data_IF_822347301892
#
_entry.id   IF_822347301892
#
_cell.length_a   1.000
_cell.length_b   1.000
_cell.length_c   1.000
_cell.angle_alpha   90.00
_cell.angle_beta   90.00
_cell.angle_gamma   90.00
#
_symmetry.space_group_name_H-M   'P 1'
#
loop_
_entity.id
_entity.type
_entity.pdbx_description
1 polymer ?
#
# COMPACT_ATOMS: atom_id res chain seq x y z
N UNK A 1 -24.82 -15.92 1.38
CA UNK A 1 -24.06 -14.87 1.67
C UNK A 1 -22.45 -14.55 2.42
N UNK A 2 -20.89 -14.72 1.42
CA UNK A 2 -20.00 -14.78 1.85
C UNK A 2 -19.50 -13.70 3.03
N UNK A 3 -19.79 -12.48 3.17
CA UNK A 3 -19.51 -11.61 3.93
C UNK A 3 -20.95 -11.67 5.24
N UNK A 4 -20.76 -11.65 6.33
CA UNK A 4 -21.93 -11.81 7.23
C UNK A 4 -21.70 -9.75 7.48
N UNK A 5 -21.05 -9.18 7.06
CA UNK A 5 -20.96 -7.72 7.72
C UNK A 5 -21.58 -6.52 6.80
N UNK A 6 -22.28 -7.71 5.49
CA UNK A 6 -23.02 -6.83 4.50
C UNK A 6 -24.69 -6.89 4.40
N UNK A 7 -24.95 -6.33 4.04
CA UNK A 7 -26.88 -6.43 4.17
C UNK A 7 -27.24 -6.82 2.63
N UNK A 8 -27.78 -8.26 2.69
CA UNK A 8 -28.06 -8.61 1.20
C UNK A 8 -29.17 -7.92 0.43
N UNK A 9 -29.92 -6.66 0.88
CA UNK A 9 -30.71 -5.73 0.44
C UNK A 9 -29.60 -4.76 -0.55
N UNK A 10 -28.71 -4.37 0.17
CA UNK A 10 -28.17 -3.42 0.31
C UNK A 10 -26.99 -3.91 -1.18
N UNK A 11 -26.30 -5.21 -0.91
CA UNK A 11 -25.41 -5.90 -2.02
C UNK A 11 -26.48 -5.74 -3.62
N UNK A 12 -27.50 -6.43 -3.21
CA UNK A 12 -28.53 -6.19 -4.53
C UNK A 12 -28.63 -4.79 -5.49
N UNK A 13 -29.13 -4.16 -4.40
CA UNK A 13 -29.84 -2.26 -4.85
C UNK A 13 -28.19 -1.76 -5.58
N UNK A 14 -27.07 -1.90 -4.87
CA UNK A 14 -25.85 -1.48 -5.51
C UNK A 14 -25.45 -1.66 -6.50
N UNK A 15 -25.60 -3.36 -7.09
CA UNK A 15 -25.56 -4.04 -8.24
C UNK A 15 -26.43 -3.48 -8.88
N UNK A 16 -27.55 -3.28 -8.85
CA UNK A 16 -29.13 -2.59 -9.61
C UNK A 16 -28.58 -1.47 -10.12
N UNK A 17 -27.96 -0.48 -8.95
CA UNK A 17 -27.84 0.99 -9.48
C UNK A 17 -26.36 1.08 -10.58
N UNK A 18 -25.50 0.05 -9.66
CA UNK A 18 -24.56 0.22 -10.79
C UNK A 18 -24.19 -0.20 -12.07
N UNK A 19 -25.34 -1.11 -12.53
CA UNK A 19 -25.67 -1.35 -13.72
C UNK A 19 -26.20 -0.24 -14.18
N UNK A 20 -27.43 0.15 -13.86
CA UNK A 20 -27.94 1.86 -14.32
C UNK A 20 -27.21 2.39 -14.46
N UNK A 21 -26.07 2.98 -14.08
CA UNK A 21 -25.59 4.07 -13.68
C UNK A 21 -24.01 3.72 -15.40
N UNK A 22 -23.74 2.27 -14.98
CA UNK A 22 -22.96 1.94 -16.37
C UNK A 22 -23.82 1.81 -17.34
N UNK A 23 -24.77 1.67 -17.75
CA UNK A 23 -25.94 2.34 -18.74
C UNK A 23 -26.11 3.46 -19.42
N UNK A 24 -26.16 4.36 -18.40
CA UNK A 24 -26.48 5.81 -18.64
C UNK A 24 -24.99 6.32 -19.47
N UNK A 25 -23.77 5.87 -18.61
CA UNK A 25 -22.58 6.47 -18.86
C UNK A 25 -22.26 5.97 -20.22
N UNK A 26 -22.16 4.68 -20.98
CA UNK A 26 -22.55 3.82 -22.15
C UNK A 26 -23.31 5.41 -23.15
N UNK A 27 -24.66 5.48 -23.28
CA UNK A 27 -25.46 6.73 -24.10
C UNK A 27 -24.56 7.77 -23.91
N UNK A 28 -24.03 8.20 -23.00
CA UNK A 28 -23.23 9.42 -22.50
C UNK A 28 -21.97 9.49 -23.33
N UNK A 29 -20.96 8.08 -23.36
CA UNK A 29 -20.48 7.76 -24.37
C UNK A 29 -20.61 8.37 -26.01
N UNK A 30 -21.50 7.07 -26.17
CA UNK A 30 -21.90 6.95 -27.27
C UNK A 30 -22.25 8.59 -27.90
N UNK A 31 -22.80 9.55 -27.48
CA UNK A 31 -23.37 10.95 -27.92
C UNK A 31 -22.24 12.03 -28.04
N UNK A 32 -21.07 11.72 -26.84
CA UNK A 32 -20.00 12.45 -26.92
C UNK A 32 -19.03 11.69 -28.28
N UNK A 33 -18.61 10.73 -28.82
CA UNK A 33 -17.90 10.42 -29.87
C UNK A 33 -19.03 10.56 -31.18
N UNK A 34 -20.01 11.14 -31.10
CA UNK A 34 -20.52 11.36 -32.22
C UNK A 34 -20.50 12.90 -31.93
N UNK A 35 -20.57 13.68 -31.34
CA UNK A 35 -20.42 14.95 -31.26
C UNK A 35 -18.92 15.45 -31.66
N UNK A 36 -18.05 13.96 -31.35
CA UNK A 36 -16.57 14.19 -32.07
C UNK A 36 -16.30 14.73 -33.22
N UNK A 37 -16.95 13.40 -33.77
CA UNK A 37 -16.80 13.44 -36.01
C UNK A 37 -17.74 14.80 -36.14
N UNK A 38 -18.27 14.94 -35.43
CA UNK A 38 -19.44 16.37 -35.96
C UNK A 38 -18.55 17.72 -35.77
N UNK A 39 -17.40 18.06 -34.92
CA UNK A 39 -16.58 18.91 -34.25
C UNK A 39 -17.61 20.01 -32.86
N UNK A 40 -18.56 19.21 -32.08
CA UNK A 40 -19.07 19.43 -31.65
C UNK A 40 -18.74 19.70 -30.12
N UNK A 41 -18.56 20.69 -29.32
CA UNK A 41 -18.11 20.77 -28.03
C UNK A 41 -18.93 21.43 -26.62
N UNK A 42 -19.80 20.02 -26.33
CA UNK A 42 -20.64 20.42 -25.44
C UNK A 42 -20.06 20.87 -24.12
N UNK A 43 -18.73 20.96 -23.36
CA UNK A 43 -18.46 21.25 -21.67
C UNK A 43 -17.04 21.50 -21.98
N UNK A 44 -17.07 22.18 -21.69
CA UNK A 44 -15.34 23.02 -21.02
C UNK A 44 -14.58 22.11 -21.33
N UNK A 45 -14.44 20.95 -20.32
CA UNK A 45 -13.16 20.33 -20.50
C UNK A 45 -13.91 19.50 -22.12
N UNK A 46 -12.85 19.38 -22.96
CA UNK A 46 -12.79 18.55 -24.21
C UNK A 46 -13.31 16.83 -24.42
N UNK A 47 -14.26 16.46 -25.03
CA UNK A 47 -14.90 15.44 -25.35
C UNK A 47 -14.12 13.98 -25.14
N UNK A 48 -13.00 13.85 -25.36
CA UNK A 48 -12.29 12.73 -24.87
C UNK A 48 -11.86 12.45 -23.75
N UNK A 49 -11.37 14.11 -23.29
CA UNK A 49 -10.95 13.52 -22.02
C UNK A 49 -12.21 13.91 -20.80
N UNK A 50 -13.15 13.47 -21.40
CA UNK A 50 -14.76 13.67 -20.76
C UNK A 50 -14.62 12.01 -20.55
N UNK A 51 -14.47 11.33 -21.98
CA UNK A 51 -14.97 9.60 -22.37
C UNK A 51 -14.09 8.79 -21.72
N UNK A 52 -12.49 9.50 -21.14
CA UNK A 52 -11.36 8.52 -20.63
C UNK A 52 -12.19 8.90 -18.98
N UNK A 53 -12.20 10.11 -18.77
CA UNK A 53 -12.92 9.82 -17.47
C UNK A 53 -14.14 9.46 -17.27
N UNK A 54 -14.80 9.07 -18.33
CA UNK A 54 -16.30 8.42 -18.03
C UNK A 54 -16.67 6.69 -17.63
N UNK A 55 -15.32 6.53 -18.37
CA UNK A 55 -14.50 4.77 -18.72
C UNK A 55 -14.03 4.79 -17.33
N UNK A 56 -13.05 5.93 -16.63
CA UNK A 56 -12.39 5.31 -15.11
C UNK A 56 -13.80 5.57 -13.98
N UNK A 57 -14.84 5.94 -13.92
CA UNK A 57 -16.23 6.24 -13.60
C UNK A 57 -17.03 4.84 -13.44
N UNK A 58 -16.83 3.80 -14.70
CA UNK A 58 -17.75 2.98 -15.22
C UNK A 58 -16.75 1.74 -14.71
N UNK A 59 -15.63 1.74 -14.64
CA UNK A 59 -14.38 1.07 -14.11
C UNK A 59 -14.84 0.50 -12.47
N UNK A 60 -15.03 1.75 -11.59
CA UNK A 60 -14.94 2.01 -10.45
C UNK A 60 -16.36 1.13 -9.78
N UNK A 61 -17.80 1.33 -10.64
CA UNK A 61 -18.49 0.90 -10.53
C UNK A 61 -18.68 -0.39 -10.73
N UNK A 62 -18.04 -1.09 -12.07
CA UNK A 62 -17.63 -2.46 -12.25
C UNK A 62 -16.66 -3.47 -10.85
N UNK A 63 -15.85 -2.60 -10.40
CA UNK A 63 -15.05 -3.35 -9.13
C UNK A 63 -16.26 -3.79 -8.50
N UNK A 64 -16.99 -2.10 -8.04
CA UNK A 64 -18.07 -2.39 -6.84
C UNK A 64 -18.79 -3.59 -7.47
N UNK A 65 -19.72 -3.58 -8.04
CA UNK A 65 -20.15 -4.66 -8.70
C UNK A 65 -20.03 -6.26 -8.69
N UNK A 66 -18.31 -6.34 -8.80
CA UNK A 66 -17.60 -7.58 -8.71
C UNK A 66 -17.91 -8.02 -7.32
N UNK A 67 -17.11 -7.08 -6.49
CA UNK A 67 -17.35 -7.12 -4.87
C UNK A 67 -18.49 -7.43 -4.22
N UNK A 68 -19.69 -6.68 -4.79
CA UNK A 68 -20.79 -7.21 -4.16
C UNK A 68 -21.45 -8.68 -4.23
N UNK A 69 -21.48 -8.99 -5.70
CA UNK A 69 -21.66 -10.03 -6.33
C UNK A 69 -21.05 -11.43 -5.21
N UNK A 70 -19.38 -11.39 -5.40
CA UNK A 70 -18.52 -12.51 -4.72
C UNK A 70 -19.20 -12.21 -3.10
N UNK A 71 -19.64 -10.77 -2.36
CA UNK A 71 -20.15 -10.85 -1.07
C UNK A 71 -21.36 -11.33 -0.89
N UNK A 72 -22.24 -11.11 -1.63
CA UNK A 72 -23.70 -11.81 -1.95
C UNK A 72 -23.48 -13.20 -1.66
N UNK A 73 -22.64 -13.99 -2.24
CA UNK A 73 -22.14 -15.55 -2.22
C UNK A 73 -22.54 -15.43 -3.68
N UNK A 74 -22.73 -15.27 -4.48
CA UNK A 74 -22.83 -15.32 -6.27
C UNK A 74 -21.70 -16.14 -6.72
N UNK A 75 -22.12 -17.15 -7.94
CA UNK A 75 -20.68 -18.38 -8.21
C UNK A 75 -20.34 -17.71 -9.28
N UNK A 76 -18.70 -17.82 -8.75
CA UNK A 76 -17.63 -17.25 -9.91
C UNK A 76 -18.24 -16.77 -11.05
N UNK A 77 -18.84 -17.89 -11.97
CA UNK A 77 -19.06 -17.39 -13.45
C UNK A 77 -19.56 -16.81 -13.68
N UNK A 78 -20.63 -15.72 -12.68
CA UNK A 78 -21.98 -15.41 -12.85
C UNK A 78 -20.82 -13.59 -12.81
N UNK A 79 -19.44 -13.67 -12.64
CA UNK A 79 -18.55 -12.70 -12.19
C UNK A 79 -17.84 -12.37 -13.50
N UNK A 80 -17.87 -13.12 -14.37
CA UNK A 80 -16.46 -13.33 -15.73
C UNK A 80 -17.10 -11.98 -16.16
N UNK A 81 -18.21 -12.08 -17.00
CA UNK A 81 -18.76 -10.99 -18.12
C UNK A 81 -18.46 -10.02 -16.90
N UNK A 82 -18.55 -9.84 -16.03
CA UNK A 82 -18.40 -8.11 -15.72
C UNK A 82 -16.95 -7.54 -15.25
N UNK A 83 -16.29 -8.78 -14.90
CA UNK A 83 -14.49 -8.60 -14.89
C UNK A 83 -14.05 -8.46 -16.56
N UNK A 84 -14.79 -9.05 -17.44
CA UNK A 84 -14.12 -8.57 -18.88
C UNK A 84 -14.77 -7.49 -19.09
N UNK A 85 -15.72 -6.85 -19.31
CA UNK A 85 -16.10 -5.68 -19.12
C UNK A 85 -15.18 -4.38 -17.87
N UNK A 86 -14.72 -4.91 -17.02
CA UNK A 86 -13.89 -4.10 -16.43
C UNK A 86 -12.81 -4.05 -16.88
N UNK A 87 -12.20 -5.08 -17.47
CA UNK A 87 -10.81 -5.14 -18.56
C UNK A 87 -10.97 -3.66 -19.45
N UNK A 88 -12.21 -4.15 -20.19
CA UNK A 88 -12.60 -2.96 -21.46
C UNK A 88 -12.80 -1.48 -21.09
N UNK A 89 -13.12 -1.40 -19.63
CA UNK A 89 -13.50 -0.45 -19.24
C UNK A 89 -11.81 0.38 -19.14
N UNK A 90 -10.84 -0.58 -18.24
CA UNK A 90 -9.74 0.29 -18.49
C UNK A 90 -8.64 0.24 -19.45
N UNK A 91 -9.44 -0.31 -20.87
CA UNK A 91 -8.38 -0.09 -21.70
C UNK A 91 -8.42 1.46 -22.42
N UNK A 92 -9.71 1.78 -21.85
CA UNK A 92 -10.38 2.98 -22.27
C UNK A 92 -10.56 4.33 -21.66
N UNK A 93 -9.97 4.29 -20.59
CA UNK A 93 -9.52 4.98 -19.66
C UNK A 93 -8.55 6.46 -19.99
N UNK A 94 -7.64 5.89 -21.17
CA UNK A 94 -6.81 7.07 -21.50
C UNK A 94 -5.71 7.42 -20.54
N UNK A 95 -5.24 8.94 -20.27
CA UNK A 95 -4.27 9.00 -19.25
C UNK A 95 -4.76 8.92 -17.62
N UNK A 96 -6.33 8.83 -17.78
CA UNK A 96 -6.90 9.00 -16.35
C UNK A 96 -6.04 7.89 -15.11
N UNK A 97 -5.68 8.53 -14.15
CA UNK A 97 -5.26 7.42 -13.40
C UNK A 97 -5.92 6.57 -12.09
N UNK A 98 -5.82 5.32 -12.56
CA UNK A 98 -6.42 4.15 -11.59
C UNK A 98 -5.88 3.86 -10.39
N UNK A 99 -6.95 3.51 -9.40
CA UNK A 99 -6.23 3.51 -8.19
C UNK A 99 -5.45 2.17 -7.69
N UNK A 100 -4.44 1.86 -7.32
CA UNK A 100 -4.16 0.59 -7.56
C UNK A 100 -4.10 -0.75 -6.60
N UNK A 101 -4.51 -0.07 -5.64
CA UNK A 101 -5.49 -1.29 -4.88
C UNK A 101 -6.35 -1.81 -6.27
N UNK A 102 -7.72 -1.06 -7.27
CA UNK A 102 -8.06 -1.87 -7.76
C UNK A 102 -7.28 -2.62 -9.17
N UNK A 103 -6.50 -1.88 -9.46
CA UNK A 103 -5.51 -2.87 -10.66
C UNK A 103 -5.08 -4.41 -9.68
N UNK A 104 -4.46 -4.31 -8.56
CA UNK A 104 -4.30 -5.47 -8.32
C UNK A 104 -5.18 -6.49 -7.37
N UNK A 105 -6.24 -6.03 -7.24
CA UNK A 105 -7.36 -6.98 -7.84
C UNK A 105 -8.08 -7.62 -8.96
N UNK A 106 -8.41 -6.44 -9.56
CA UNK A 106 -8.02 -6.90 -11.07
C UNK A 106 -7.46 -7.95 -11.20
N UNK A 107 -6.15 -8.28 -11.34
CA UNK A 107 -4.99 -8.67 -11.50
C UNK A 107 -5.70 -10.22 -10.68
N UNK A 108 -5.65 -10.28 -9.44
CA UNK A 108 -5.65 -11.35 -8.67
C UNK A 108 -7.35 -12.08 -9.35
N UNK A 109 -7.86 -11.14 -9.15
CA UNK A 109 -9.17 -11.76 -9.82
C UNK A 109 -9.00 -12.39 -11.10
N UNK A 110 -8.48 -12.04 -11.97
CA UNK A 110 -8.20 -13.06 -13.29
C UNK A 110 -7.36 -13.93 -13.06
N UNK A 111 -6.52 -14.20 -12.18
CA UNK A 111 -6.17 -15.28 -11.89
C UNK A 111 -6.75 -16.40 -10.90
N UNK A 112 -7.97 -16.05 -10.39
CA UNK A 112 -8.55 -16.73 -9.40
C UNK A 112 -9.70 -17.40 -10.19
N UNK A 113 -10.70 -16.64 -11.13
CA UNK A 113 -11.38 -16.80 -12.21
C UNK A 113 -10.89 -17.52 -13.28
N UNK A 114 -9.46 -17.65 -13.10
CA UNK A 114 -8.81 -18.51 -14.64
C UNK A 114 -9.35 -18.01 -15.57
N UNK A 115 -9.23 -16.99 -15.78
CA UNK A 115 -9.21 -16.17 -17.37
C UNK A 115 -8.41 -16.18 -18.13
N UNK A 116 -8.90 -15.93 -19.81
CA UNK A 116 -7.55 -16.08 -20.94
C UNK A 116 -6.50 -15.62 -20.24
N UNK A 117 -5.28 -16.19 -20.90
CA UNK A 117 -4.30 -15.60 -20.74
C UNK A 117 -4.44 -14.53 -21.74
N UNK A 118 -5.25 -14.43 -22.65
CA UNK A 118 -5.28 -12.92 -23.80
C UNK A 118 -5.98 -12.16 -23.24
N UNK A 119 -6.99 -12.07 -22.20
CA UNK A 119 -7.51 -11.39 -20.81
C UNK A 119 -6.46 -10.46 -19.99
N UNK A 120 -5.32 -11.69 -19.58
CA UNK A 120 -4.64 -11.09 -18.63
C UNK A 120 -3.30 -10.35 -19.32
N UNK A 121 -3.28 -11.00 -20.28
CA UNK A 121 -2.19 -10.08 -21.37
C UNK A 121 -2.80 -8.64 -21.73
N UNK A 122 -4.47 -8.35 -22.03
CA UNK A 122 -4.84 -7.20 -22.06
C UNK A 122 -5.16 -6.58 -20.49
N UNK A 123 -5.03 -6.64 -19.72
CA UNK A 123 -5.24 -6.11 -18.25
C UNK A 123 -3.47 -5.66 -18.28
N UNK A 124 -2.15 -6.86 -18.34
CA UNK A 124 -1.08 -6.37 -18.18
C UNK A 124 -0.82 -5.24 -18.86
N UNK A 125 -0.97 -4.77 -20.03
CA UNK A 125 -0.77 -3.83 -20.86
C UNK A 125 -1.59 -2.47 -20.47
N UNK A 126 -2.96 -2.61 -19.57
CA UNK A 126 -3.20 -1.61 -18.61
C UNK A 126 -2.53 -1.14 -17.54
N UNK A 127 -1.97 -2.18 -17.16
CA UNK A 127 -1.18 -1.64 -15.85
C UNK A 127 0.46 -1.18 -16.09
N UNK A 128 1.29 -1.86 -17.31
CA UNK A 128 2.10 -1.39 -17.67
C UNK A 128 2.26 0.37 -17.90
N UNK A 129 0.74 0.77 -18.88
CA UNK A 129 0.50 1.98 -19.03
C UNK A 129 0.50 2.94 -17.89
N UNK A 130 -0.04 2.42 -16.69
CA UNK A 130 -0.08 3.24 -15.41
C UNK A 130 0.85 3.46 -14.60
N UNK A 131 2.27 2.81 -15.30
CA UNK A 131 3.90 2.80 -14.88
C UNK A 131 4.22 3.33 -13.14
N UNK A 132 3.40 1.97 -12.63
CA UNK A 132 3.45 1.88 -11.33
C UNK A 132 4.85 0.68 -10.94
N UNK A 133 4.97 0.91 -10.40
CA UNK A 133 6.35 0.07 -9.66
C UNK A 133 5.81 -0.90 -8.43
N UNK A 134 5.93 -1.76 -8.73
CA UNK A 134 5.16 -3.03 -7.77
C UNK A 134 5.37 -4.65 -8.22
N UNK A 135 6.60 -4.70 -6.93
CA UNK A 135 7.20 -6.35 -6.96
C UNK A 135 6.31 -7.28 -6.47
N UNK A 136 4.79 -6.67 -6.05
CA UNK A 136 4.21 -7.94 -6.10
C UNK A 136 2.90 -8.27 -7.36
N UNK A 137 2.38 -7.29 -7.57
CA UNK A 137 2.28 -6.93 -9.85
C UNK A 137 3.28 -8.28 -9.89
N UNK A 138 4.51 -7.24 -10.27
CA UNK A 138 5.32 -8.14 -11.18
C UNK A 138 5.54 -9.85 -11.09
N UNK A 139 5.58 -10.04 -9.64
CA UNK A 139 5.29 -11.39 -9.11
C UNK A 139 4.01 -12.38 -10.07
N UNK A 140 2.94 -11.62 -9.81
CA UNK A 140 1.59 -12.30 -9.94
C UNK A 140 1.65 -12.51 -11.50
N UNK A 141 1.78 -11.17 -12.40
CA UNK A 141 2.01 -11.15 -13.95
C UNK A 141 2.93 -11.92 -14.45
N UNK A 142 4.43 -12.35 -14.06
CA UNK A 142 5.02 -13.06 -14.23
C UNK A 142 4.45 -14.51 -14.14
N UNK A 143 4.20 -15.08 -13.36
CA UNK A 143 4.18 -16.42 -12.40
C UNK A 143 2.45 -16.70 -13.96
N UNK A 144 2.13 -15.97 -14.44
CA UNK A 144 0.83 -16.20 -15.32
C UNK A 144 1.64 -16.74 -16.83
N UNK A 145 2.89 -16.70 -17.16
CA UNK A 145 3.54 -17.09 -18.42
C UNK A 145 2.90 -15.76 -19.33
N UNK A 146 2.57 -14.92 -19.52
CA UNK A 146 2.21 -14.25 -20.56
C UNK A 146 2.98 -13.26 -21.14
N UNK A 147 4.43 -13.54 -21.19
CA UNK A 147 5.47 -13.01 -21.66
C UNK A 147 5.99 -11.06 -21.04
N UNK A 148 5.21 -10.99 -19.70
CA UNK A 148 6.07 -9.93 -18.82
C UNK A 148 7.31 -10.25 -18.13
N UNK A 149 7.86 -9.47 -18.59
CA UNK A 149 9.70 -9.18 -18.38
C UNK A 149 9.86 -7.97 -17.31
N UNK A 150 8.94 -6.79 -17.23
CA UNK A 150 9.08 -5.78 -15.67
C UNK A 150 9.68 -6.76 -14.77
N UNK A 151 10.56 -5.93 -14.17
CA UNK A 151 11.49 -6.48 -12.59
C UNK A 151 11.58 -5.33 -11.79
N UNK A 152 10.79 -5.15 -10.71
CA UNK A 152 11.30 -4.44 -9.49
C UNK A 152 11.08 -4.66 -8.20
N UNK A 153 12.09 -4.03 -7.70
CA UNK A 153 12.06 -4.56 -6.23
C UNK A 153 11.22 -3.63 -4.71
N UNK A 154 10.74 -2.51 -5.56
CA UNK A 154 9.97 -1.55 -5.27
C UNK A 154 8.63 -2.19 -4.95
N UNK A 155 7.65 -1.04 -3.92
CA UNK A 155 6.32 -1.47 -3.95
C UNK A 155 5.46 -0.20 -3.95
N UNK A 156 4.40 0.00 -4.67
CA UNK A 156 3.81 1.20 -5.30
C UNK A 156 3.02 1.63 -3.57
N UNK A 157 3.02 0.32 -2.86
CA UNK A 157 2.34 0.07 -1.56
C UNK A 157 2.98 -0.97 -0.40
N UNK A 158 4.24 -0.32 0.20
CA UNK A 158 5.00 -1.33 1.09
C UNK A 158 4.06 -1.50 2.08
N UNK A 159 3.25 -1.13 2.80
CA UNK A 159 2.29 -1.81 3.60
C UNK A 159 1.10 -2.07 3.36
N UNK A 160 0.29 -3.52 3.14
CA UNK A 160 1.13 -4.66 4.05
C UNK A 160 1.65 -5.25 3.01
N UNK A 161 1.62 -4.99 1.79
CA UNK A 161 2.12 -5.74 0.29
C UNK A 161 3.31 -5.97 0.50
N UNK A 162 4.41 -5.64 0.64
CA UNK A 162 5.85 -5.84 1.24
C UNK A 162 5.87 -7.45 2.03
N UNK A 163 4.90 -7.15 2.68
CA UNK A 163 5.71 -8.88 3.41
C UNK A 163 4.66 -9.91 2.79
N UNK A 164 4.34 -9.71 1.76
CA UNK A 164 4.05 -10.76 1.09
C UNK A 164 5.13 -11.42 0.26
N UNK A 165 6.68 -10.84 0.08
CA UNK A 165 7.80 -11.03 -0.41
C UNK A 165 8.49 -12.13 0.62
N UNK A 166 7.88 -12.21 2.09
CA UNK A 166 8.58 -13.38 2.74
C UNK A 166 7.70 -14.94 2.49
N UNK A 167 6.54 -14.36 2.38
CA UNK A 167 5.92 -15.91 1.78
C UNK A 167 6.04 -16.16 0.44
N UNK A 168 6.61 -15.59 -0.56
CA UNK A 168 6.95 -15.94 -1.63
C UNK A 168 8.30 -17.02 -1.33
N UNK A 169 9.23 -15.90 -0.71
CA UNK A 169 10.69 -16.56 -0.54
C UNK A 169 10.49 -18.02 0.52
N UNK A 170 9.58 -17.97 1.15
CA UNK A 170 9.70 -19.02 1.73
C UNK A 170 9.41 -20.52 1.12
N UNK A 171 8.03 -19.99 0.09
CA UNK A 171 7.11 -20.88 -0.77
C UNK A 171 8.88 -21.29 -2.04
N UNK A 172 9.40 -20.83 -2.12
CA UNK A 172 9.80 -20.89 -3.69
C UNK A 172 11.78 -21.26 -3.10
N UNK A 173 12.35 -20.21 -2.59
CA UNK A 173 13.81 -20.36 -1.70
C UNK A 173 13.90 -21.12 -0.76
N UNK A 174 13.36 -20.85 -0.10
CA UNK A 174 13.38 -22.37 1.52
C UNK A 174 12.66 -23.52 1.00
N UNK A 175 11.96 -23.37 -0.06
CA UNK A 175 10.79 -24.84 -0.70
C UNK A 175 10.25 -25.05 0.83
N UNK A 176 9.82 -23.98 2.03
CA UNK A 176 9.13 -24.65 2.99
C UNK A 176 7.25 -24.18 2.49
N UNK A 177 7.06 -25.08 2.35
CA UNK A 177 5.27 -24.00 1.81
C UNK A 177 4.76 -24.36 3.13
N UNK A 178 5.16 -25.15 4.52
CA UNK A 178 4.58 -25.46 5.45
C UNK A 178 4.16 -24.02 6.41
N UNK A 179 5.80 -23.50 6.38
CA UNK A 179 6.48 -22.14 6.94
C UNK A 179 5.62 -20.81 6.05
N UNK A 180 5.55 -21.35 4.71
CA UNK A 180 4.54 -19.89 4.09
C UNK A 180 3.61 -20.25 4.23
N UNK A 181 2.74 -21.26 4.53
CA UNK A 181 1.69 -21.43 4.64
C UNK A 181 1.01 -20.69 5.60
N UNK A 182 1.96 -20.54 6.80
CA UNK A 182 1.68 -20.21 8.28
C UNK A 182 1.61 -18.90 7.83
N UNK A 183 2.75 -18.36 6.95
CA UNK A 183 2.96 -16.77 7.33
C UNK A 183 2.25 -16.26 6.12
N UNK A 184 1.17 -16.54 5.58
CA UNK A 184 0.35 -16.37 4.44
C UNK A 184 -1.01 -16.37 5.73
N UNK A 185 -1.11 -17.16 6.52
CA UNK A 185 -2.28 -17.16 7.67
C UNK A 185 -2.31 -16.25 8.50
N UNK A 186 -0.69 -15.97 8.78
CA UNK A 186 -0.25 -14.75 10.07
C UNK A 186 -0.90 -13.35 9.21
N UNK A 187 -0.32 -13.32 8.07
CA UNK A 187 -0.54 -12.04 7.09
C UNK A 187 -2.17 -11.55 7.07
N UNK A 188 -3.05 -12.45 6.66
CA UNK A 188 -4.28 -12.21 6.11
C UNK A 188 -5.32 -11.91 8.01
N UNK A 189 -4.79 -12.90 9.01
CA UNK A 189 -5.28 -12.67 10.40
C UNK A 189 -4.82 -11.54 11.29
N UNK A 190 -3.40 -10.99 11.14
CA UNK A 190 -2.81 -10.11 11.66
C UNK A 190 -2.64 -8.60 11.46
N UNK A 191 -2.24 -8.86 10.17
CA UNK A 191 -1.31 -7.74 9.48
C UNK A 191 -1.93 -7.30 8.17
N UNK A 192 -3.16 -7.99 6.96
CA UNK A 192 -3.67 -7.40 6.19
C UNK A 192 -4.63 -6.26 6.77
N UNK A 193 -5.65 -6.14 7.20
CA UNK A 193 -6.67 -5.25 8.01
C UNK A 193 -5.84 -4.33 8.48
N UNK A 194 -4.73 -4.53 9.18
CA UNK A 194 -4.09 -3.47 10.49
C UNK A 194 -3.01 -2.58 8.99
N UNK A 195 -2.66 -2.81 8.29
CA UNK A 195 -2.07 -2.68 7.30
C UNK A 195 -2.92 -1.77 6.48
N UNK A 196 -4.15 -1.61 6.14
CA UNK A 196 -4.67 -0.64 5.62
C UNK A 196 -5.05 0.29 6.54
N UNK A 197 -5.18 0.48 7.71
CA UNK A 197 -5.49 1.50 8.41
C UNK A 197 -6.01 2.26 8.03
N UNK A 198 -5.20 3.08 7.13
CA UNK A 198 -5.09 4.68 6.82
C UNK A 198 -5.87 4.97 5.52
N UNK A 199 -6.51 3.68 5.31
CA UNK A 199 -8.10 3.14 4.55
C UNK A 199 -8.58 3.36 5.64
N UNK A 200 -9.08 3.32 6.71
CA UNK A 200 -9.86 2.67 7.81
C UNK A 200 -10.93 1.27 7.48
N UNK A 201 -10.18 0.56 6.65
CA UNK A 201 -10.51 -0.79 6.16
C UNK A 201 -11.16 -1.26 7.48
N UNK A 202 -10.36 -0.98 9.02
CA UNK A 202 -11.09 -1.94 10.40
C UNK A 202 -12.18 -1.40 10.90
N UNK A 203 -12.82 -0.03 10.01
CA UNK A 203 -14.46 0.09 9.97
C UNK A 203 -15.31 0.25 9.16
N UNK A 204 -14.45 0.40 7.82
CA UNK A 204 -15.49 -0.05 7.05
C UNK A 204 -17.07 -0.54 6.58
N UNK A 205 -16.90 -1.54 7.28
CA UNK A 205 -18.39 -2.33 7.67
C UNK A 205 -18.99 -1.39 7.97
N UNK A 206 -18.87 -0.53 9.15
CA UNK A 206 -20.01 0.46 9.70
C UNK A 206 -20.18 1.94 8.59
N UNK A 207 -19.80 2.21 7.43
CA UNK A 207 -20.05 3.21 6.45
C UNK A 207 -20.96 2.77 5.70
N UNK A 208 -21.98 3.78 5.31
CA UNK A 208 -22.21 3.59 4.04
C UNK A 208 -21.76 3.31 2.75
N UNK A 209 -21.80 2.41 2.35
CA UNK A 209 -21.28 2.21 1.27
C UNK A 209 -20.28 0.22 1.08
N UNK A 210 -20.65 -0.45 2.06
CA UNK A 210 -19.73 -1.51 2.59
C UNK A 210 -20.41 -2.72 1.39
N UNK A 211 -19.70 -2.97 0.49
CA UNK A 211 -19.90 -4.11 -0.64
C UNK A 211 -19.41 -5.74 0.16
N UNK A 212 -18.31 -5.07 0.99
CA UNK A 212 -17.54 -6.31 1.42
C UNK A 212 -16.33 -5.74 1.40
N UNK A 213 -15.12 -6.55 2.08
CA UNK A 213 -13.75 -6.13 2.10
C UNK A 213 -12.86 -7.48 1.77
N UNK A 214 -12.02 -8.03 0.80
CA UNK A 214 -11.68 -8.89 0.50
C UNK A 214 -9.95 -9.31 -0.13
N UNK A 215 -8.71 -9.50 0.43
CA UNK A 215 -8.27 -9.58 -0.11
C UNK A 215 -7.95 -10.80 -1.01
N UNK A 216 -8.38 -10.24 -2.34
CA UNK A 216 -7.90 -11.07 -3.43
C UNK A 216 -6.59 -11.28 -3.69
N UNK A 217 -5.75 -11.02 -3.82
CA UNK A 217 -3.77 -10.77 -4.27
C UNK A 217 -3.70 -12.15 -2.77
N UNK A 218 -3.81 -12.13 -1.82
CA UNK A 218 -2.93 -13.23 -0.58
C UNK A 218 -3.88 -14.42 -1.68
N UNK A 219 -5.08 -14.72 -1.85
CA UNK A 219 -5.78 -15.95 -2.89
C UNK A 219 -5.23 -16.37 -3.96
N UNK A 220 -4.84 -15.57 -4.39
CA UNK A 220 -4.31 -15.79 -5.94
C UNK A 220 -2.45 -15.88 -5.61
N UNK A 221 -2.19 -15.38 -4.82
CA UNK A 221 -1.06 -15.96 -4.73
C UNK A 221 -0.47 -17.16 -3.98
N UNK A 222 -1.31 -18.06 -2.96
CA UNK A 222 -2.00 -18.57 -2.13
C UNK A 222 -1.80 -19.87 -3.29
N UNK A 223 -3.12 -19.75 -4.16
CA UNK A 223 -2.78 -20.57 -5.38
C UNK A 223 -1.98 -20.90 -6.49
N UNK A 224 -1.02 -19.80 -6.89
CA UNK A 224 0.40 -19.69 -7.72
C UNK A 224 1.21 -20.42 -6.85
N UNK A 225 1.31 -20.28 -5.24
CA UNK A 225 2.30 -21.24 -4.49
C UNK A 225 2.19 -22.61 -4.49
N UNK A 226 0.89 -22.85 -4.87
CA UNK A 226 -0.05 -24.43 -4.52
C UNK A 226 0.38 -24.02 -2.71
N UNK A 227 0.11 -23.28 -1.73
CA UNK A 227 -0.01 -23.40 -0.14
C UNK A 227 -1.28 -24.05 0.14
N UNK A 228 -0.89 -24.28 1.71
CA UNK A 228 -2.14 -24.95 2.15
C UNK A 228 -2.50 -23.59 3.01
N UNK A 229 -3.99 -23.25 2.83
CA UNK A 229 -4.81 -22.32 2.96
C UNK A 229 -5.63 -22.82 3.73
N UNK A 230 -6.13 -23.66 3.70
CA UNK A 230 -7.23 -24.83 4.74
C UNK A 230 -7.62 -23.96 5.99
N UNK A 231 -6.60 -23.52 6.68
CA UNK A 231 -7.10 -22.29 8.52
C UNK A 231 -7.77 -21.52 7.75
N UNK A 232 -7.82 -20.65 6.36
CA UNK A 232 -8.15 -19.27 6.40
C UNK A 232 -9.56 -19.50 5.65
N UNK A 233 -9.93 -20.50 5.83
CA UNK A 233 -11.15 -21.08 4.97
C UNK A 233 -12.43 -20.05 5.50
N UNK A 234 -12.64 -19.88 6.76
CA UNK A 234 -13.65 -19.49 7.66
C UNK A 234 -12.83 -18.16 7.75
N UNK A 235 -12.05 -17.45 7.34
CA UNK A 235 -11.65 -16.29 7.90
C UNK A 235 -12.60 -14.94 6.74
N UNK A 236 -12.99 -14.09 7.48
CA UNK A 236 -13.83 -12.89 7.20
C UNK A 236 -13.34 -11.92 5.32
N UNK A 237 -11.59 -12.10 5.50
CA UNK A 237 -11.34 -11.15 4.18
C UNK A 237 -10.56 -12.33 3.40
N UNK A 238 -10.72 -13.85 3.57
CA UNK A 238 -10.05 -14.30 2.34
C UNK A 238 -10.68 -14.86 1.95
N UNK A 239 -10.75 -14.79 0.35
CA UNK A 239 -11.86 -15.47 -0.67
C UNK A 239 -11.21 -16.98 -0.96
N UNK A 240 -11.34 -17.87 -0.05
CA UNK A 240 -11.50 -19.15 0.12
C UNK A 240 -12.05 -19.70 -1.13
N UNK A 241 -13.36 -19.66 -1.40
CA UNK A 241 -13.80 -20.51 -2.90
C UNK A 241 -13.38 -20.15 -4.07
N UNK A 242 -12.70 -18.71 -3.93
CA UNK A 242 -12.37 -18.45 -5.35
C UNK A 242 -10.68 -18.65 -5.58
N UNK A 243 -10.04 -19.39 -4.55
CA UNK A 243 -8.47 -19.79 -4.61
C UNK A 243 -8.98 -21.27 -5.28
N UNK A 244 -10.01 -21.96 -4.43
CA UNK A 244 -10.19 -22.82 -4.54
C UNK A 244 -11.34 -23.34 -6.13
N UNK A 245 -11.78 -22.13 -6.79
CA UNK A 245 -12.42 -22.49 -7.95
C UNK A 245 -12.58 -23.65 -8.54
N UNK A 246 -11.27 -23.03 -9.38
CA UNK A 246 -11.04 -24.08 -10.86
C UNK A 246 -9.17 -24.26 -10.30
N UNK A 247 -8.91 -25.43 -11.10
CA UNK A 247 -7.49 -25.34 -11.27
C UNK A 247 -6.64 -25.89 -12.24
N UNK A 248 -7.63 -25.09 -13.43
CA UNK A 248 -7.20 -25.21 -14.90
C UNK A 248 -6.07 -24.11 -15.42
N UNK A 249 -5.51 -23.48 -14.64
CA UNK A 249 -4.58 -21.94 -14.78
C UNK A 249 -3.36 -22.99 -14.14
N UNK A 250 -2.15 -23.05 -15.14
CA UNK A 250 -0.69 -23.45 -15.28
C UNK A 250 0.21 -22.13 -14.78
N UNK A 251 0.83 -22.56 -13.92
CA UNK A 251 1.99 -21.20 -13.57
C UNK A 251 3.26 -21.55 -13.71
N UNK A 252 3.79 -20.71 -14.56
CA UNK A 252 5.44 -20.77 -14.62
C UNK A 252 6.10 -20.02 -13.26
N UNK A 253 6.75 -20.57 -12.74
CA UNK A 253 7.53 -20.20 -11.39
C UNK A 253 9.17 -20.31 -11.84
N UNK A 254 10.04 -20.87 -12.56
CA UNK A 254 10.95 -21.13 -13.44
C UNK A 254 11.81 -19.89 -13.13
N UNK A 255 11.23 -19.14 -13.50
CA UNK A 255 11.75 -17.44 -14.14
C UNK A 255 12.15 -16.91 -12.14
N UNK A 256 11.58 -17.48 -11.03
CA UNK A 256 11.80 -17.39 -9.71
C UNK A 256 13.20 -17.99 -9.17
N UNK A 257 14.50 -17.50 -9.98
CA UNK A 257 15.65 -17.49 -9.28
C UNK A 257 15.59 -17.59 -7.59
N UNK A 258 16.75 -18.51 -7.13
CA UNK A 258 17.24 -17.81 -5.81
C UNK A 258 17.52 -16.26 -6.06
N UNK A 259 16.99 -15.35 -4.91
CA UNK A 259 17.54 -13.75 -5.02
C UNK A 259 18.62 -14.38 -5.05
N UNK A 260 19.70 -14.09 -6.16
CA UNK A 260 21.09 -13.24 -5.76
C UNK A 260 20.48 -12.40 -5.01
N UNK A 261 21.02 -12.89 -3.67
CA UNK A 261 21.35 -11.63 -2.63
C UNK A 261 21.13 -10.52 -3.94
N UNK A 262 20.37 -9.30 -3.68
CA UNK A 262 20.50 -8.06 -4.14
C UNK A 262 22.11 -7.82 -3.75
N UNK A 263 23.14 -7.46 -5.12
CA UNK A 263 24.32 -6.79 -4.40
C UNK A 263 23.74 -5.62 -3.45
N UNK A 264 24.04 -5.75 -2.24
CA UNK A 264 23.11 -4.83 -1.59
C UNK A 264 23.32 -4.08 -2.14
N UNK A 265 22.17 -2.99 -2.52
CA UNK A 265 21.58 -1.73 -3.50
C UNK A 265 23.31 -0.58 -2.05
N UNK A 266 24.09 -0.56 -2.50
CA UNK A 266 25.28 -0.26 -1.90
C UNK A 266 24.90 -0.20 -0.56
N UNK A 267 24.96 -1.34 0.04
CA UNK A 267 24.92 -0.17 1.31
C UNK A 267 25.91 0.62 1.68
N UNK A 268 25.40 1.85 1.81
CA UNK A 268 25.90 3.06 1.90
C UNK A 268 26.79 2.86 3.03
N UNK A 269 28.29 2.75 3.02
CA UNK A 269 29.22 2.39 3.42
C UNK A 269 28.66 3.33 5.00
N UNK A 270 28.24 2.63 6.51
CA UNK A 270 27.66 3.62 7.37
C UNK A 270 28.64 4.16 7.81
N UNK A 271 28.35 5.14 7.54
CA UNK A 271 29.29 6.48 7.96
C UNK A 271 29.31 6.80 9.63
N UNK A 272 29.60 6.04 10.27
CA UNK A 272 29.55 6.85 11.44
C UNK A 272 29.85 7.91 12.39
N UNK A 273 28.95 8.28 12.87
CA UNK A 273 29.15 9.66 13.84
C UNK A 273 28.43 10.84 13.84
N UNK A 274 27.83 11.20 14.16
CA UNK A 274 27.41 12.62 14.41
C UNK A 274 28.19 13.92 14.69
N UNK A 275 29.59 14.06 14.37
CA UNK A 275 30.68 15.10 15.47
C UNK A 275 30.14 16.42 15.46
N UNK A 276 28.69 16.79 14.82
CA UNK A 276 28.26 18.46 15.22
C UNK A 276 27.37 18.32 16.55
N UNK A 277 26.90 16.74 17.00
CA UNK A 277 26.24 16.66 18.46
C UNK A 277 26.18 15.00 18.50
N UNK A 278 27.61 14.17 18.74
CA UNK A 278 27.53 12.81 19.14
C UNK A 278 26.70 12.66 20.16
N UNK A 279 26.44 13.28 21.33
CA UNK A 279 25.17 12.46 22.33
C UNK A 279 24.04 12.53 21.28
N UNK A 280 23.62 12.64 20.83
CA UNK A 280 22.67 12.08 19.44
C UNK A 280 22.41 10.50 19.32
N UNK A 281 23.82 10.23 19.38
CA UNK A 281 24.09 8.48 18.59
C UNK A 281 23.78 7.76 19.62
N UNK A 282 23.19 8.24 21.28
CA UNK A 282 22.78 7.58 22.23
C UNK A 282 20.78 7.12 21.65
N UNK A 283 20.55 7.99 21.01
CA UNK A 283 18.99 7.36 20.14
C UNK A 283 18.82 7.43 18.83
N UNK A 284 19.75 7.60 17.95
CA UNK A 284 19.90 8.15 16.51
C UNK A 284 20.62 6.60 16.28
N UNK A 285 19.92 5.89 15.22
CA UNK A 285 21.13 4.35 15.04
C UNK A 285 21.75 4.50 14.01
N UNK A 286 23.44 4.05 14.19
CA UNK A 286 24.38 4.38 13.38
C UNK A 286 23.90 4.48 11.80
N UNK A 287 23.12 3.68 11.31
CA UNK A 287 22.42 3.79 9.71
C UNK A 287 22.13 5.19 9.71
N UNK A 288 21.72 6.41 10.45
CA UNK A 288 21.20 7.65 10.22
C UNK A 288 22.44 8.74 10.50
N UNK A 289 23.53 8.01 10.95
CA UNK A 289 24.43 9.29 11.48
C UNK A 289 24.87 10.32 10.65
N UNK A 290 24.67 10.02 9.45
CA UNK A 290 25.59 10.75 8.52
C UNK A 290 24.52 11.72 7.57
N UNK A 291 23.24 10.79 7.67
CA UNK A 291 22.15 11.91 7.16
C UNK A 291 21.55 13.35 8.21
N UNK A 292 21.64 12.35 9.54
CA UNK A 292 21.55 13.51 10.45
C UNK A 292 22.49 14.38 10.71
N UNK A 293 23.61 14.22 10.42
CA UNK A 293 24.94 14.96 10.66
C UNK A 293 24.78 16.01 9.48
N UNK A 294 24.04 15.75 8.31
CA UNK A 294 24.01 16.31 7.40
C UNK A 294 22.88 17.46 7.37
N UNK A 295 21.57 16.95 7.88
CA UNK A 295 20.93 18.04 8.22
C UNK A 295 21.13 18.81 9.12
N UNK A 296 21.92 18.33 10.61
CA UNK A 296 22.87 19.10 11.44
C UNK A 296 23.32 20.71 10.48
N UNK A 297 24.14 20.10 9.46
CA UNK A 297 25.23 20.81 8.86
C UNK A 297 24.47 21.82 7.98
N UNK A 298 23.37 21.55 7.05
CA UNK A 298 22.98 22.21 6.44
C UNK A 298 21.73 23.23 7.08
N UNK A 299 21.70 22.79 8.36
CA UNK A 299 20.36 24.05 8.78
C UNK A 299 21.33 25.10 9.57
N UNK A 300 22.45 25.05 9.88
CA UNK A 300 23.04 25.55 10.27
C UNK A 300 24.09 26.65 9.29
N UNK A 301 24.09 26.17 7.96
CA UNK A 301 24.59 26.54 6.76
C UNK A 301 23.90 27.57 5.51
N UNK A 302 22.78 26.51 5.10
CA UNK A 302 21.54 26.76 4.28
C UNK A 302 20.83 28.15 4.75
N UNK A 303 20.36 28.82 3.80
CA UNK A 303 18.88 30.00 3.57
C UNK A 303 18.20 28.69 3.92
N UNK A 304 17.19 29.52 4.83
CA UNK A 304 15.83 28.66 4.86
C UNK A 304 15.43 28.22 3.63
N UNK A 305 15.06 28.93 2.80
CA UNK A 305 14.82 28.71 1.44
C UNK A 305 15.30 27.57 0.71
N UNK A 306 16.51 27.53 0.70
CA UNK A 306 17.22 26.37 0.06
C UNK A 306 17.27 24.96 1.18
N UNK A 307 17.03 25.31 2.29
CA UNK A 307 16.94 23.91 3.36
C UNK A 307 15.46 23.61 3.13
N UNK A 308 14.88 24.56 2.73
CA UNK A 308 13.38 24.02 2.85
C UNK A 308 12.99 23.11 1.82
N UNK A 309 13.35 23.52 0.43
CA UNK A 309 13.35 23.14 -0.49
C UNK A 309 14.14 21.33 -0.79
N UNK A 310 15.10 21.19 -0.36
CA UNK A 310 16.49 20.55 -0.42
C UNK A 310 15.58 19.13 0.75
N UNK A 311 14.90 19.31 1.90
CA UNK A 311 14.31 18.62 2.87
C UNK A 311 13.13 17.81 2.38
N UNK A 312 12.74 18.78 1.23
CA UNK A 312 10.99 18.40 0.78
C UNK A 312 9.84 18.77 2.10
N UNK A 313 10.18 20.02 3.16
CA UNK A 313 9.44 20.35 4.36
C UNK A 313 8.39 21.07 3.93
N UNK A 314 8.10 20.53 2.51
CA UNK A 314 6.29 20.97 2.28
C UNK A 314 5.19 20.06 2.49
N UNK A 315 5.75 19.26 3.10
CA UNK A 315 4.93 18.12 3.91
C UNK A 315 4.56 18.71 5.47
N UNK A 316 5.30 19.78 5.81
CA UNK A 316 4.91 20.12 7.22
C UNK A 316 4.69 21.49 6.83
N UNK A 317 5.24 22.37 6.57
CA UNK A 317 5.13 24.06 6.03
C UNK A 317 4.72 24.51 4.80
N UNK A 318 3.20 24.38 4.09
CA UNK A 318 2.71 24.55 2.72
C UNK A 318 3.78 25.59 1.97
N UNK A 319 4.00 26.74 2.79
CA UNK A 319 5.11 27.58 1.81
C UNK A 319 6.31 27.49 2.76
N UNK A 320 7.47 28.10 2.17
CA UNK A 320 8.64 28.75 2.75
C UNK A 320 8.21 29.88 4.02
N UNK A 321 7.71 30.85 3.21
CA UNK A 321 7.46 31.90 4.47
C UNK A 321 6.71 31.23 5.69
N UNK A 322 5.94 30.15 6.18
CA UNK A 322 5.40 29.70 7.40
C UNK A 322 6.53 28.91 7.84
N UNK A 323 7.69 28.08 7.30
CA UNK A 323 8.27 27.84 7.54
C UNK A 323 9.32 28.98 8.17
N UNK A 324 9.68 29.93 7.59
CA UNK A 324 10.66 31.25 8.14
C UNK A 324 9.99 31.76 9.28
N UNK A 325 8.74 32.21 9.36
CA UNK A 325 8.60 32.48 10.35
C UNK A 325 8.18 31.77 11.62
N UNK A 326 7.84 30.07 11.89
CA UNK A 326 8.25 29.66 12.89
C UNK A 326 9.49 28.97 12.96
N UNK A 327 10.62 29.09 12.22
CA UNK A 327 11.89 28.79 12.16
C UNK A 327 12.79 30.02 12.94
N UNK A 328 11.70 31.44 13.22
CA UNK A 328 12.57 32.63 13.17
C UNK A 328 13.68 32.77 14.60
N UNK A 329 13.22 31.87 15.94
CA UNK A 329 13.90 31.91 16.88
C UNK A 329 14.96 30.91 16.84
N UNK A 330 15.04 30.23 15.26
CA UNK A 330 16.28 28.77 14.65
C UNK A 330 16.21 27.71 16.01
N UNK A 331 14.60 27.50 16.85
CA UNK A 331 14.30 26.50 17.86
C UNK A 331 13.65 25.27 17.21
N UNK A 332 13.67 24.64 16.08
CA UNK A 332 13.22 23.72 15.05
C UNK A 332 13.99 22.92 14.40
N UNK A 333 15.26 22.51 15.08
CA UNK A 333 16.23 21.27 14.80
C UNK A 333 15.61 20.05 15.06
N UNK A 334 15.26 19.85 16.45
CA UNK A 334 14.66 18.74 16.90
C UNK A 334 13.56 18.38 16.25
N UNK A 335 12.79 19.05 15.90
CA UNK A 335 11.60 19.14 15.25
C UNK A 335 11.20 18.66 14.20
N UNK A 336 12.55 19.14 13.35
CA UNK A 336 12.57 19.06 11.80
C UNK A 336 13.44 17.77 11.77
N UNK A 337 13.97 17.04 12.76
CA UNK A 337 15.00 16.16 12.67
C UNK A 337 13.57 14.35 13.02
N UNK A 338 13.03 14.87 14.23
CA UNK A 338 11.49 14.13 14.30
C UNK A 338 10.84 13.78 13.06
N UNK A 339 10.48 14.45 12.08
CA UNK A 339 9.86 14.38 10.91
C UNK A 339 10.51 14.10 10.06
N UNK A 340 12.17 14.48 9.31
CA UNK A 340 12.44 13.91 8.82
C UNK A 340 13.01 12.33 9.22
N UNK A 341 13.22 11.63 10.12
CA UNK A 341 13.07 10.31 10.34
C UNK A 341 11.80 9.40 11.17
N UNK A 342 11.12 10.22 10.42
CA UNK A 342 9.41 9.40 10.51
C UNK A 342 9.50 9.24 8.79
N UNK A 343 9.81 9.67 7.83
CA UNK A 343 10.27 9.46 6.36
C UNK A 343 11.53 8.64 6.30
N UNK A 344 11.98 8.48 6.58
CA UNK A 344 13.22 7.34 6.98
C UNK A 344 12.67 6.15 7.40
N UNK A 345 11.40 6.12 7.98
CA UNK A 345 10.60 5.15 9.05
C UNK A 345 11.37 4.22 10.17
N UNK A 346 12.12 5.60 10.44
CA UNK A 346 12.90 5.19 11.85
C UNK A 346 11.97 5.77 13.42
N UNK A 347 11.38 6.45 12.92
CA UNK A 347 10.33 7.51 14.32
C UNK A 347 8.89 6.55 13.93
N UNK A 348 8.14 6.01 14.85
CA UNK A 348 6.72 5.74 14.10
C UNK A 348 6.20 7.19 14.44
N UNK A 349 5.24 7.92 13.99
CA UNK A 349 4.16 8.89 13.91
C UNK A 349 2.70 8.46 13.86
N UNK A 350 2.09 8.42 14.81
CA UNK A 350 0.56 8.53 15.18
C UNK A 350 -0.33 9.48 15.29
N UNK A 351 -1.42 9.66 14.99
CA UNK A 351 -2.38 10.25 15.02
C UNK A 351 -2.75 10.24 17.04
N UNK A 352 -2.99 11.34 17.15
CA UNK A 352 -3.56 11.55 18.64
C UNK A 352 -4.85 10.45 18.83
N UNK A 353 -5.36 9.96 18.14
CA UNK A 353 -6.48 8.81 17.99
C UNK A 353 -6.15 7.50 18.15
N UNK A 354 -4.79 7.51 17.32
CA UNK A 354 -4.76 5.89 17.49
C UNK A 354 -3.77 5.43 18.53
N UNK A 355 -4.07 3.73 19.54
CA UNK A 355 -3.35 3.78 20.42
C UNK A 355 -2.22 2.99 19.80
N UNK A 356 -1.03 3.41 20.89
CA UNK A 356 0.24 2.77 20.74
C UNK A 356 -0.01 1.04 20.72
N UNK A 357 -0.69 0.73 21.48
CA UNK A 357 -0.52 -0.71 21.40
C UNK A 357 -0.77 -1.48 20.35
N UNK A 358 -1.99 -0.77 19.16
CA UNK A 358 -2.30 -1.29 17.73
C UNK A 358 -1.02 -1.57 17.03
N UNK A 359 0.01 -0.43 17.38
CA UNK A 359 1.07 -0.35 16.55
C UNK A 359 2.90 -0.61 16.80
N UNK A 360 2.90 -0.76 17.76
CA UNK A 360 3.98 -1.37 18.83
C UNK A 360 4.89 -2.25 18.06
N UNK A 361 4.50 -3.33 17.14
CA UNK A 361 5.00 -4.52 16.57
C UNK A 361 5.71 -3.72 15.46
N UNK A 362 4.57 -2.97 14.82
CA UNK A 362 5.26 -1.89 13.43
C UNK A 362 6.15 -1.12 13.92
N UNK A 363 6.91 -0.94 15.40
CA UNK A 363 8.53 -0.20 15.25
C UNK A 363 9.62 -1.04 15.32
N UNK A 364 10.36 -0.72 14.01
CA UNK A 364 11.80 -1.13 13.98
C UNK A 364 12.85 -1.15 15.04
N UNK A 365 13.28 -2.06 15.08
CA UNK A 365 14.25 -2.16 16.01
C UNK A 365 15.79 -1.96 15.35
N UNK A 366 16.24 -0.70 14.78
CA UNK A 366 17.77 -0.47 14.40
C UNK A 366 18.76 -0.66 15.60
N UNK A 367 18.84 -1.30 16.55
CA UNK A 367 19.85 -1.49 17.28
C UNK A 367 20.45 -2.90 17.60
N UNK A 368 19.81 -3.73 16.69
CA UNK A 368 20.49 -5.08 16.33
C UNK A 368 19.93 -6.24 17.79
N UNK A 369 20.87 -6.30 18.48
CA UNK A 369 20.96 -7.41 20.13
C UNK A 369 20.90 -6.50 21.25
N UNK A 370 20.96 -5.11 20.88
CA UNK A 370 20.94 -4.32 21.86
C UNK A 370 19.42 -4.81 22.79
N UNK A 371 19.78 -4.80 24.21
CA UNK A 371 18.51 -4.20 24.65
C UNK A 371 17.86 -2.76 24.70
N UNK A 372 16.74 -2.73 24.23
CA UNK A 372 15.90 -1.08 24.17
C UNK A 372 14.90 -0.86 24.94
N UNK A 373 14.60 0.17 24.87
CA UNK A 373 13.07 1.00 25.49
C UNK A 373 12.87 1.49 24.45
N UNK A 374 11.28 1.64 24.64
CA UNK A 374 10.54 2.58 23.81
C UNK A 374 10.89 4.07 24.56
N UNK A 375 10.62 5.21 23.88
CA UNK A 375 10.87 6.57 24.41
C UNK A 375 9.89 7.05 23.42
N UNK A 376 9.48 8.06 23.75
CA UNK A 376 8.11 9.25 23.09
C UNK A 376 9.00 10.23 22.31
N UNK A 377 9.09 11.31 21.39
CA UNK A 377 9.03 12.45 21.21
C UNK A 377 7.87 13.57 21.49
N UNK A 378 8.06 14.54 22.25
CA UNK A 378 7.21 15.67 22.49
C UNK A 378 7.84 16.34 21.39
N UNK A 379 6.62 16.80 20.08
CA UNK A 379 6.35 17.87 19.55
C UNK A 379 5.51 18.49 19.85
N UNK A 380 5.26 20.08 19.37
CA UNK A 380 4.12 20.57 19.70
C UNK A 380 3.04 20.75 18.40
N UNK A 381 2.42 19.10 18.34
CA UNK A 381 1.33 19.33 17.68
C UNK A 381 0.59 18.15 17.81
N UNK A 382 -0.62 17.48 17.38
CA UNK A 382 -1.71 16.63 17.77
C UNK A 382 -1.22 15.21 17.61
N UNK A 383 0.26 15.12 17.32
CA UNK A 383 0.48 13.59 16.44
C UNK A 383 1.44 13.35 17.86
N UNK A 384 2.04 11.52 18.07
CA UNK A 384 2.50 10.87 18.79
C UNK A 384 3.88 9.96 18.05
N UNK A 385 5.22 10.61 18.74
CA UNK A 385 6.17 9.88 17.77
C UNK A 385 7.28 8.94 18.47
N UNK A 386 6.88 7.62 18.44
CA UNK A 386 7.89 6.80 19.12
C UNK A 386 8.97 5.93 19.05
N UNK A 387 10.14 5.55 19.14
CA UNK A 387 11.20 4.85 18.26
C UNK A 387 11.96 4.06 19.64
N UNK A 388 12.35 2.77 19.34
CA UNK A 388 13.00 2.30 20.09
C UNK A 388 14.87 2.58 20.10
N UNK A 389 15.36 2.55 21.57
CA UNK A 389 16.31 3.23 21.61
C UNK A 389 17.01 2.27 22.90
N UNK A 390 18.38 2.69 22.59
CA UNK A 390 19.28 1.31 23.80
C UNK A 390 18.95 1.93 25.36
N UNK A 391 18.56 1.07 26.20
CA UNK A 391 18.63 1.07 27.76
C UNK A 391 19.42 1.80 28.00
N UNK A 392 20.82 1.38 27.73
CA UNK A 392 21.74 2.83 28.00
C UNK A 392 21.62 4.09 27.93
N UNK A 393 21.08 4.43 26.70
CA UNK A 393 20.29 5.78 26.68
C UNK A 393 19.95 6.52 27.75
N UNK A 394 20.94 7.88 28.05
CA UNK A 394 20.56 8.50 29.18
C UNK A 394 20.15 10.00 28.79
N UNK A 395 20.07 10.57 27.38
CA UNK A 395 19.51 11.88 26.71
C UNK A 395 17.84 11.94 27.10
N UNK A 396 17.92 13.13 27.64
CA UNK A 396 16.34 13.83 27.86
C UNK A 396 16.28 14.26 26.92
N UNK A 397 16.55 14.86 25.84
CA UNK A 397 16.15 15.63 24.96
C UNK A 397 17.07 15.62 23.53
N UNK A 398 16.03 15.75 22.55
CA UNK A 398 16.64 16.02 20.62
C UNK A 398 16.38 17.29 20.56
N UNK A 399 17.46 18.42 20.99
CA UNK A 399 17.34 19.85 21.10
C UNK A 399 16.36 20.59 22.05
N UNK A 400 14.89 20.52 20.95
CA UNK A 400 13.97 21.54 22.08
C UNK A 400 13.30 20.23 22.06
N UNK A 401 13.17 19.39 21.92
CA UNK A 401 12.16 17.91 21.48
C UNK A 401 12.01 17.13 23.03
N UNK A 402 11.59 17.08 23.39
CA UNK A 402 12.00 16.21 25.01
C UNK A 402 11.24 14.97 24.68
N UNK A 403 12.58 14.22 25.65
CA UNK A 403 11.98 12.39 25.04
C UNK A 403 11.68 11.99 26.24
N UNK A 404 10.76 11.07 26.59
CA UNK A 404 10.10 10.35 27.34
C UNK A 404 9.93 8.72 27.57
N UNK A 405 10.66 8.41 28.57
CA UNK A 405 10.28 6.95 28.19
C UNK A 405 8.82 6.72 28.08
N UNK A 406 8.52 5.37 27.52
CA UNK A 406 7.36 4.89 27.75
C UNK A 406 7.05 3.65 28.75
N UNK A 407 6.34 3.72 29.73
CA UNK A 407 6.24 2.77 30.77
C UNK A 407 5.61 1.47 29.77
N UNK A 408 6.05 0.41 30.50
CA UNK A 408 5.25 -1.22 30.04
C UNK A 408 3.83 -0.69 29.65
N UNK A 409 3.70 -0.70 28.50
CA UNK A 409 2.25 -1.07 28.04
C UNK A 409 1.78 -2.31 28.26
N UNK A 410 1.39 -2.82 29.44
CA UNK A 410 0.39 -3.93 29.67
C UNK A 410 -0.41 -4.78 28.64
N UNK A 411 -0.06 -5.36 27.90
CA UNK A 411 -1.07 -6.24 26.98
C UNK A 411 -2.08 -6.42 27.96
N UNK A 412 -3.55 -6.11 27.58
CA UNK A 412 -4.69 -6.86 27.93
C UNK A 412 -5.22 -8.28 26.93
#
# INVERSE_FOLDING_TARGET
>A
MRDPLCSESYLLETIEFDKEEICERKKKIIVLKDDMEKGIQRYPKDNQSIIYATYRGMFMYNTEILIAKYSLGSHPDEMIEDYLNGIEYLENVGEEKVWYIDLLWMLSLGILLEVDKQDLKRLACVIEKQKKEDALMDFLLKACDIGWNHNTSEYERKNPYAKTAEIIQMALHDKDREKASKRLQQYIEKEWVKGHNDLDFKNAHKEPGYVGLWSFEAAALAKILGLDDSALKDNNHYPYDLAHYKNGMSFDLSWYGVPVEEEAKEEEAIVYGIPNKPELEQIIPAKFHSFVNEVIGDYNTLTDEEFWKKYNLREIWFDVKEYEEDNKAKNMLGTIIVFLLVEKEYILQLDYKEDLVDYIEDIDNYWGKEEVKLISFEVDNDQQYYAYVPKTAAIDSLYEVKLTEVEKIEEV
#
